data_IF_735909003261
#
_entry.id   IF_735909003261
#
_cell.length_a   1.000
_cell.length_b   1.000
_cell.length_c   1.000
_cell.angle_alpha   90.00
_cell.angle_beta   90.00
_cell.angle_gamma   90.00
#
_symmetry.space_group_name_H-M   'P 1'
#
loop_
_entity.id
_entity.type
_entity.pdbx_description
1 polymer ?
#
# COMPACT_ATOMS: atom_id res chain seq x y z
N UNK A 1 19.33 -22.54 42.18
CA UNK A 1 19.06 -22.97 40.90
C UNK A 1 18.67 -21.48 40.12
N UNK A 2 19.72 -20.80 39.16
CA UNK A 2 19.46 -19.74 38.65
C UNK A 2 18.48 -19.26 36.75
N UNK A 3 17.04 -19.36 37.02
CA UNK A 3 16.34 -19.98 36.14
C UNK A 3 16.62 -18.63 35.06
N UNK A 4 17.02 -18.65 34.27
CA UNK A 4 17.67 -18.04 32.97
C UNK A 4 16.16 -17.39 31.99
N UNK A 5 16.14 -16.48 32.21
CA UNK A 5 14.80 -16.01 31.53
C UNK A 5 15.12 -15.89 29.91
N UNK A 6 15.06 -17.19 29.32
CA UNK A 6 15.12 -16.62 27.84
C UNK A 6 13.90 -15.88 27.58
N UNK A 7 14.31 -14.57 26.60
CA UNK A 7 12.98 -13.20 26.51
C UNK A 7 12.92 -14.74 25.22
N UNK A 8 11.53 -15.06 25.25
CA UNK A 8 10.86 -15.24 24.13
C UNK A 8 10.62 -14.49 22.97
N UNK A 9 11.33 -14.36 21.79
CA UNK A 9 10.97 -13.55 20.33
C UNK A 9 9.54 -13.23 20.12
N UNK A 10 9.44 -11.90 20.86
CA UNK A 10 8.19 -11.15 20.02
C UNK A 10 8.07 -11.25 18.80
N UNK A 11 6.77 -12.34 18.52
CA UNK A 11 6.35 -12.56 17.35
C UNK A 11 5.81 -11.20 16.82
N UNK A 12 6.29 -10.67 15.82
CA UNK A 12 5.57 -9.50 15.66
C UNK A 12 4.33 -10.12 14.65
N UNK A 13 3.32 -9.17 14.59
CA UNK A 13 1.72 -9.88 13.76
C UNK A 13 2.69 -9.61 12.44
N UNK A 14 2.00 -10.82 11.63
CA UNK A 14 2.67 -10.67 10.09
C UNK A 14 2.54 -9.66 9.08
N UNK A 15 1.23 -8.86 9.51
CA UNK A 15 0.85 -7.62 8.57
C UNK A 15 1.36 -6.25 8.63
N UNK A 16 2.56 -7.00 9.64
CA UNK A 16 3.24 -5.22 10.61
C UNK A 16 3.76 -4.99 8.95
N UNK A 17 3.98 -5.68 8.24
CA UNK A 17 5.30 -4.95 7.13
C UNK A 17 4.51 -4.59 6.39
N UNK A 18 3.17 -4.43 6.43
CA UNK A 18 2.67 -3.58 5.73
C UNK A 18 1.80 -1.55 5.94
N UNK A 19 2.87 -1.33 6.95
CA UNK A 19 2.31 -0.14 7.94
C UNK A 19 3.80 0.56 7.65
N UNK A 20 2.69 1.62 6.78
CA UNK A 20 3.10 2.95 6.83
C UNK A 20 2.45 4.48 6.82
N UNK A 21 3.44 4.95 7.47
CA UNK A 21 2.99 6.00 7.78
C UNK A 21 1.77 6.94 7.06
N UNK A 22 1.73 6.41 5.61
CA UNK A 22 1.16 7.15 4.43
C UNK A 22 -0.14 6.19 4.42
N UNK A 23 -0.36 4.87 4.69
CA UNK A 23 -1.59 4.23 4.52
C UNK A 23 -2.24 4.73 6.17
N UNK A 24 -1.69 4.75 7.40
CA UNK A 24 -2.41 5.10 8.26
C UNK A 24 -3.48 6.37 7.96
N UNK A 25 -2.58 7.43 7.50
CA UNK A 25 -3.06 8.80 7.22
C UNK A 25 -3.37 8.95 5.95
N UNK A 26 -3.74 7.65 5.10
CA UNK A 26 -5.77 7.65 4.42
C UNK A 26 -6.24 6.75 4.95
N UNK A 27 -5.85 5.62 5.87
CA UNK A 27 -6.97 4.93 6.93
C UNK A 27 -8.14 5.85 7.56
N UNK A 28 -7.00 7.00 8.52
CA UNK A 28 -7.30 7.67 9.32
C UNK A 28 -8.32 8.77 9.05
N UNK A 29 -8.00 8.92 7.52
CA UNK A 29 -8.24 10.79 7.06
C UNK A 29 -7.83 11.63 7.29
N UNK A 30 -6.24 12.07 8.07
CA UNK A 30 -5.36 12.73 8.49
C UNK A 30 -4.45 13.45 7.88
N UNK A 31 -3.64 14.20 7.20
CA UNK A 31 -2.25 14.68 6.98
C UNK A 31 -1.34 13.76 7.05
N UNK A 32 -0.46 13.44 6.42
CA UNK A 32 0.68 12.59 7.10
C UNK A 32 1.36 13.12 8.48
N UNK A 33 1.72 15.01 8.19
CA UNK A 33 2.36 15.66 8.64
C UNK A 33 2.02 15.84 10.22
N UNK A 34 0.51 15.37 10.28
CA UNK A 34 -0.13 15.12 11.63
C UNK A 34 -0.15 13.93 12.45
N UNK A 35 0.77 12.87 11.99
CA UNK A 35 0.91 11.85 12.00
C UNK A 35 2.49 12.02 12.97
N UNK A 36 2.61 11.76 14.57
CA UNK A 36 3.82 11.96 15.31
C UNK A 36 4.56 10.86 15.56
N UNK A 37 3.26 10.05 15.57
CA UNK A 37 4.09 8.40 16.21
C UNK A 37 2.94 7.26 16.15
N UNK A 38 3.76 6.18 15.27
CA UNK A 38 2.99 4.81 15.14
C UNK A 38 3.81 3.73 16.16
N UNK A 39 3.43 3.40 16.59
CA UNK A 39 3.99 2.35 18.06
C UNK A 39 3.34 0.77 17.29
N UNK A 40 4.02 -0.44 17.01
CA UNK A 40 3.69 -1.46 16.50
C UNK A 40 3.59 -2.04 18.13
N UNK A 41 2.44 -2.71 18.03
CA UNK A 41 2.15 -3.70 19.08
C UNK A 41 1.77 -5.25 18.63
N UNK A 42 1.68 -6.39 19.06
CA UNK A 42 1.80 -7.24 19.19
C UNK A 42 0.69 -7.67 18.03
N UNK A 43 -0.52 -6.81 18.24
CA UNK A 43 -2.53 -7.45 17.82
C UNK A 43 -2.46 -5.48 16.72
N UNK A 44 -2.19 -4.59 17.15
CA UNK A 44 -2.75 -3.05 17.04
C UNK A 44 -1.28 -2.35 17.33
N UNK A 45 -2.13 -1.25 15.78
CA UNK A 45 -1.14 -0.27 15.52
C UNK A 45 -1.38 0.86 16.71
N UNK A 46 -0.82 1.61 17.67
CA UNK A 46 -1.03 2.75 18.30
C UNK A 46 -0.70 3.68 17.51
N UNK A 47 -1.86 4.75 17.14
CA UNK A 47 -1.19 5.89 16.37
C UNK A 47 -1.82 7.39 17.32
N UNK A 48 -0.70 7.84 16.90
CA UNK A 48 -0.57 9.55 17.89
C UNK A 48 -0.71 10.69 16.83
N UNK A 49 -1.02 11.45 16.78
CA UNK A 49 -1.05 12.83 16.06
C UNK A 49 -1.73 13.93 16.60
N UNK A 50 -1.57 15.01 15.72
CA UNK A 50 -2.55 16.17 15.89
C UNK A 50 -3.84 15.72 15.93
N UNK A 51 -4.39 16.27 17.51
CA UNK A 51 -5.54 15.82 18.40
C UNK A 51 -6.22 14.57 17.84
N UNK A 52 -5.38 13.44 17.56
CA UNK A 52 -5.67 11.92 17.66
C UNK A 52 -4.81 11.49 18.24
N UNK A 53 -5.60 10.33 19.13
CA UNK A 53 -4.61 8.54 19.55
C UNK A 53 -5.44 7.74 18.97
N UNK A 54 -5.32 6.67 18.93
CA UNK A 54 -6.50 5.76 18.43
C UNK A 54 -5.28 4.59 17.93
N UNK A 55 -6.33 3.31 18.42
CA UNK A 55 -5.76 2.30 17.95
C UNK A 55 -6.38 1.66 16.19
N UNK A 56 -5.21 0.83 15.88
CA UNK A 56 -5.59 0.56 13.90
C UNK A 56 -5.50 -0.57 14.57
N UNK A 57 -6.08 -1.68 13.59
CA UNK A 57 -6.02 -3.30 13.21
C UNK A 57 -4.95 -2.81 12.30
N UNK A 58 -3.57 -4.21 11.99
CA UNK A 58 -2.80 -4.27 11.02
C UNK A 58 -4.01 -4.57 9.43
N UNK A 59 -4.83 -5.33 9.75
CA UNK A 59 -5.58 -5.87 8.65
C UNK A 59 -6.67 -4.93 8.29
N UNK A 60 -6.04 -4.04 8.69
CA UNK A 60 -7.39 -2.98 8.05
C UNK A 60 -6.72 -2.36 6.77
N UNK A 61 -4.68 -2.73 7.12
CA UNK A 61 -4.15 -1.95 6.46
C UNK A 61 -3.87 -2.51 4.66
N UNK A 62 -3.80 -1.64 3.26
CA UNK A 62 -3.82 -2.10 2.03
C UNK A 62 -2.07 -3.06 2.54
N UNK A 63 -1.58 -4.46 1.47
CA UNK A 63 -0.57 -4.34 1.22
C UNK A 63 0.65 -3.55 0.36
N UNK A 64 2.02 -3.25 0.35
CA UNK A 64 2.73 -2.28 -0.19
C UNK A 64 3.68 -2.93 -0.73
N UNK A 65 4.42 -2.37 -1.78
CA UNK A 65 5.97 -2.63 -2.66
C UNK A 65 6.97 -2.41 -1.55
N UNK A 66 7.70 -3.12 -1.99
CA UNK A 66 8.94 -2.73 -0.85
C UNK A 66 9.05 -4.37 0.42
N UNK A 67 8.56 -5.08 -0.12
CA UNK A 67 8.51 -6.28 1.35
C UNK A 67 7.81 -7.35 0.20
N UNK A 68 7.89 -8.31 1.23
CA UNK A 68 6.84 -9.62 0.70
C UNK A 68 5.07 -9.80 0.41
N UNK A 69 4.87 -10.27 -0.92
CA UNK A 69 4.10 -10.01 -1.08
C UNK A 69 2.85 -10.94 -0.22
N UNK A 70 1.63 -10.49 -0.21
CA UNK A 70 0.50 -11.45 0.40
C UNK A 70 0.76 -12.87 -0.14
N UNK A 71 0.58 -13.35 1.61
CA UNK A 71 0.41 -14.85 1.57
C UNK A 71 -0.74 -15.38 2.18
N UNK A 72 -0.42 -16.61 2.05
CA UNK A 72 -2.87 -16.95 2.28
C UNK A 72 -2.77 -16.88 3.41
N UNK A 73 -2.19 -16.86 4.41
CA UNK A 73 -2.62 -16.28 6.05
C UNK A 73 -3.23 -14.77 6.12
N UNK A 74 -2.47 -13.89 5.14
CA UNK A 74 -2.74 -12.34 5.39
C UNK A 74 -4.50 -11.96 4.47
N UNK A 75 -4.44 -12.85 3.70
CA UNK A 75 -5.89 -13.14 3.19
C UNK A 75 -6.61 -13.22 4.10
N UNK A 76 -6.76 -14.33 5.25
CA UNK A 76 -7.65 -14.99 6.51
C UNK A 76 -7.54 -13.67 7.56
N UNK A 77 -6.42 -12.77 7.66
CA UNK A 77 -6.46 -11.98 8.00
C UNK A 77 -7.42 -10.46 7.93
N UNK A 78 -7.53 -10.55 6.79
CA UNK A 78 -8.04 -9.33 6.12
C UNK A 78 -9.88 -9.54 6.33
N UNK A 79 -10.10 -10.69 5.94
CA UNK A 79 -11.18 -11.76 5.13
C UNK A 79 -11.92 -11.72 7.16
N UNK A 80 -11.60 -11.85 7.68
CA UNK A 80 -11.67 -12.07 9.35
C UNK A 80 -12.35 -10.81 10.17
N UNK A 81 -11.60 -9.60 9.25
CA UNK A 81 -11.56 -8.12 9.88
C UNK A 81 -13.09 -7.49 9.18
N UNK A 82 -12.84 -7.55 7.68
CA UNK A 82 -13.82 -6.88 7.00
C UNK A 82 -15.38 -7.27 7.12
N UNK A 83 -16.64 -6.36 7.21
CA UNK A 83 -17.82 -6.56 7.60
C UNK A 83 -18.68 -7.34 6.45
N UNK A 84 -17.78 -7.12 4.90
CA UNK A 84 -18.13 -7.95 3.55
C UNK A 84 -17.35 -8.57 2.98
N UNK A 85 -17.25 -8.65 1.70
CA UNK A 85 -16.50 -9.20 1.03
C UNK A 85 -15.47 -8.53 0.34
N UNK A 86 -15.69 -7.31 0.40
CA UNK A 86 -14.39 -6.80 -0.09
C UNK A 86 -13.34 -5.92 0.62
N UNK A 87 -12.76 -5.50 0.01
CA UNK A 87 -11.47 -4.37 1.25
C UNK A 87 -12.23 -3.36 1.27
N UNK A 88 -12.25 -2.51 2.24
CA UNK A 88 -12.65 -0.95 2.57
C UNK A 88 -11.92 -0.12 0.98
N UNK A 89 -13.31 0.72 1.06
CA UNK A 89 -12.79 1.67 -0.37
C UNK A 89 -11.39 2.86 -0.18
N UNK A 90 -10.66 2.89 0.87
CA UNK A 90 -9.34 3.67 1.07
C UNK A 90 -8.54 2.86 0.31
N UNK A 91 -8.49 1.44 0.35
CA UNK A 91 -7.47 0.64 -0.62
C UNK A 91 -7.62 1.28 -1.94
N UNK A 92 -8.39 1.18 -2.56
CA UNK A 92 -8.86 1.66 -3.93
C UNK A 92 -8.06 2.71 -4.21
N UNK A 93 -8.20 3.91 -2.98
CA UNK A 93 -8.02 5.25 -3.31
C UNK A 93 -6.17 5.25 -3.05
N UNK A 94 -5.81 4.90 -2.23
CA UNK A 94 -4.75 4.66 -1.90
C UNK A 94 -3.50 3.70 -3.14
N UNK A 95 -4.36 2.81 -3.45
CA UNK A 95 -3.69 2.39 -4.55
C UNK A 95 -3.62 3.58 -6.13
N UNK A 96 -4.33 4.01 -6.42
CA UNK A 96 -5.08 5.44 -7.35
C UNK A 96 -3.71 6.26 -6.76
N UNK A 97 -3.57 6.88 -5.58
CA UNK A 97 -2.37 7.44 -5.50
C UNK A 97 -1.06 7.44 -6.11
N UNK A 98 -0.74 6.15 -5.77
CA UNK A 98 0.31 5.84 -6.22
C UNK A 98 0.31 5.10 -7.36
N UNK A 99 -0.50 4.74 -8.32
CA UNK A 99 0.00 4.47 -9.69
C UNK A 99 -0.22 6.61 -9.72
N UNK A 100 -0.72 7.29 -9.54
CA UNK A 100 -0.59 8.63 -10.02
C UNK A 100 0.47 8.95 -9.73
N UNK A 101 1.08 9.14 -8.84
CA UNK A 101 2.65 9.35 -8.37
C UNK A 101 3.89 8.44 -8.69
N UNK A 102 3.22 7.42 -9.14
CA UNK A 102 4.53 6.58 -10.24
C UNK A 102 5.05 7.45 -11.19
N UNK A 103 6.58 7.56 -10.64
CA UNK A 103 7.60 8.16 -11.49
C UNK A 103 8.61 7.49 -13.08
N UNK A 104 7.78 5.90 -12.84
CA UNK A 104 8.71 5.40 -13.42
C UNK A 104 7.36 4.73 -14.53
N UNK A 105 7.97 3.46 -15.71
CA UNK A 105 7.16 2.69 -16.12
C UNK A 105 7.39 1.27 -15.17
N UNK A 106 8.78 0.88 -14.91
CA UNK A 106 8.80 0.03 -13.62
C UNK A 106 8.47 0.04 -12.70
N UNK A 107 8.11 1.52 -11.72
CA UNK A 107 7.17 1.62 -10.70
C UNK A 107 5.93 1.58 -10.81
N UNK A 108 5.29 1.75 -11.73
CA UNK A 108 3.87 1.76 -11.91
C UNK A 108 3.42 0.24 -12.42
N UNK A 109 4.27 -0.85 -12.81
CA UNK A 109 4.43 -2.13 -13.64
C UNK A 109 4.21 -2.61 -11.73
N UNK A 110 5.35 -2.67 -10.80
CA UNK A 110 5.56 -3.20 -9.84
C UNK A 110 4.29 -3.16 -8.80
N UNK A 111 3.40 -1.70 -8.60
CA UNK A 111 2.15 -1.66 -8.14
C UNK A 111 1.18 -2.12 -8.74
N UNK A 112 1.22 -2.34 -10.54
CA UNK A 112 -0.05 -3.33 -11.06
C UNK A 112 0.06 -4.53 -10.97
N UNK A 113 1.25 -4.67 -10.69
CA UNK A 113 1.46 -6.62 -10.09
C UNK A 113 0.65 -7.09 -8.80
N UNK A 114 1.45 -5.95 -7.76
CA UNK A 114 0.68 -6.30 -6.31
C UNK A 114 -0.94 -5.77 -6.84
N UNK A 115 -1.49 -4.93 -7.32
CA UNK A 115 -3.17 -4.87 -7.44
C UNK A 115 -3.33 -6.47 -7.82
N UNK A 116 -2.62 -6.50 -9.12
CA UNK A 116 -2.96 -8.06 -9.59
C UNK A 116 -3.05 -9.27 -8.63
N UNK A 117 -2.32 -9.75 -7.77
CA UNK A 117 -2.47 -10.38 -6.67
C UNK A 117 -3.78 -10.57 -5.79
N UNK A 118 -3.73 -9.26 -5.27
CA UNK A 118 -5.57 -8.51 -4.49
C UNK A 118 -6.75 -8.38 -5.28
N UNK A 119 -6.32 -8.61 -6.53
CA UNK A 119 -7.25 -8.00 -7.32
C UNK A 119 -9.21 -8.86 -6.66
N UNK A 120 -8.92 -9.87 -6.27
CA UNK A 120 -10.48 -10.48 -6.10
C UNK A 120 -10.48 -10.17 -4.30
N UNK A 121 -10.13 -9.07 -3.93
CA UNK A 121 -10.19 -8.27 -2.72
C UNK A 121 -10.95 -7.58 -3.04
N UNK A 122 -11.16 -7.17 -3.76
CA UNK A 122 -11.63 -5.80 -4.43
C UNK A 122 -13.08 -5.58 -4.74
N UNK A 123 -13.87 -4.54 -5.17
CA UNK A 123 -14.62 -4.36 -6.10
C UNK A 123 -14.73 -4.32 -7.23
N UNK A 124 -15.68 -4.82 -7.66
CA UNK A 124 -15.88 -4.55 -9.93
C UNK A 124 -15.69 -3.46 -10.08
N UNK A 125 -15.95 -2.44 -9.40
CA UNK A 125 -15.98 -0.72 -9.85
C UNK A 125 -14.54 -0.33 -9.29
N UNK A 126 -14.15 -0.74 -8.25
CA UNK A 126 -12.51 0.24 -7.65
C UNK A 126 -11.54 -0.61 -8.60
N UNK A 127 -11.79 -2.16 -9.00
CA UNK A 127 -10.74 -2.54 -9.56
C UNK A 127 -10.89 -2.39 -11.30
N UNK A 128 -11.70 -1.44 -11.59
CA UNK A 128 -11.88 -1.33 -13.04
C UNK A 128 -11.56 0.47 -13.12
N UNK A 129 -11.68 0.99 -12.04
CA UNK A 129 -11.10 2.42 -11.84
C UNK A 129 -9.42 2.23 -12.09
N UNK A 130 -9.14 1.43 -11.13
CA UNK A 130 -7.56 1.20 -10.95
C UNK A 130 -7.14 1.14 -12.85
N UNK A 131 -7.48 -0.05 -13.31
CA UNK A 131 -7.24 -0.43 -14.64
C UNK A 131 -7.20 0.32 -15.75
N UNK A 132 -8.51 1.30 -15.56
CA UNK A 132 -8.19 2.63 -16.17
C UNK A 132 -6.76 3.61 -15.81
N UNK A 133 -6.90 3.96 -14.65
CA UNK A 133 -5.89 4.49 -14.63
C UNK A 133 -4.64 4.38 -14.50
N UNK A 134 -4.22 3.20 -14.60
CA UNK A 134 -2.80 2.10 -14.69
C UNK A 134 -2.81 2.31 -16.63
N UNK A 135 -3.50 2.36 -17.22
CA UNK A 135 -3.77 2.28 -18.99
C UNK A 135 -3.34 3.85 -19.10
N UNK A 136 -4.06 4.63 -18.27
CA UNK A 136 -3.69 6.06 -18.95
C UNK A 136 -2.48 6.79 -18.64
N UNK A 137 -1.58 6.23 -17.14
CA UNK A 137 -0.33 5.91 -17.16
C UNK A 137 0.76 5.40 -17.81
N UNK A 138 0.23 4.65 -18.24
CA UNK A 138 0.82 3.68 -19.05
C UNK A 138 1.48 4.50 -20.83
N UNK A 139 0.35 5.02 -20.96
CA UNK A 139 0.53 5.58 -22.06
C UNK A 139 1.32 7.16 -21.81
N UNK A 140 0.74 7.46 -20.55
CA UNK A 140 1.64 8.75 -20.61
C UNK A 140 3.24 9.15 -20.60
N UNK A 141 3.72 7.42 -20.12
CA UNK A 141 5.27 7.07 -20.01
C UNK A 141 5.48 6.64 -21.03
N UNK A 142 4.70 6.18 -22.49
CA UNK A 142 4.90 5.96 -23.53
C UNK A 142 5.23 6.83 -24.63
N UNK A 143 4.37 7.71 -24.54
CA UNK A 143 4.44 9.21 -25.43
C UNK A 143 5.34 9.97 -24.81
N UNK A 144 5.66 9.93 -23.91
CA UNK A 144 6.61 10.65 -23.41
C UNK A 144 8.05 10.20 -23.39
N UNK A 145 8.35 9.13 -23.78
CA UNK A 145 9.61 8.18 -24.07
C UNK A 145 9.62 8.77 -25.86
N UNK A 146 8.70 8.77 -26.59
CA UNK A 146 9.01 9.02 -27.59
C UNK A 146 9.21 10.59 -28.55
N UNK A 147 9.25 11.10 -27.46
CA UNK A 147 9.23 12.87 -27.30
C UNK A 147 10.57 13.17 -27.31
N UNK A 148 11.30 12.23 -26.68
CA UNK A 148 12.86 12.39 -25.91
C UNK A 148 13.87 12.09 -27.38
N UNK A 149 13.31 10.93 -27.87
CA UNK A 149 14.01 10.23 -29.10
C UNK A 149 13.68 11.45 -30.13
N UNK A 150 12.87 12.25 -30.31
CA UNK A 150 13.17 12.90 -31.79
C UNK A 150 13.56 14.21 -31.14
N UNK A 151 14.12 14.40 -30.01
CA UNK A 151 15.15 15.42 -30.04
C UNK A 151 16.49 15.29 -30.11
N UNK A 152 17.39 13.90 -30.06
CA UNK A 152 18.64 13.40 -29.94
C UNK A 152 18.63 13.23 -31.35
N UNK A 153 17.93 13.30 -32.97
CA UNK A 153 18.10 12.71 -34.18
C UNK A 153 18.45 14.40 -34.68
N UNK A 154 17.96 15.83 -33.93
CA UNK A 154 18.45 16.84 -34.95
C UNK A 154 19.32 17.52 -35.14
N UNK A 155 20.60 16.75 -34.33
CA UNK A 155 21.59 17.49 -34.07
C UNK A 155 23.29 16.77 -34.89
N UNK A 156 22.93 16.69 -36.18
CA UNK A 156 24.37 16.48 -36.63
C UNK A 156 24.34 16.86 -38.34
N UNK A 157 24.26 18.05 -38.65
CA UNK A 157 24.73 18.23 -39.89
C UNK A 157 25.72 19.41 -39.89
#
# INVERSE_FOLDING_TARGET
MITTFKPKSISWHPLCRFVTKEAIARLLKVPVKHIYRVRLWFRVILVVGKGISRFVSYADLPPILGVDLPQGRDYDYWRRRWPGKYAPDFWVEFYQQHFQQATSMGQLFAWGKLVGSIKHLLTPEGLESLRSLYRQKKDLFQTGKNHRVTETISFSK
#
